data_IF_525764982113
#
_entry.id   IF_525764982113
#
_cell.length_a   1.000
_cell.length_b   1.000
_cell.length_c   1.000
_cell.angle_alpha   90.00
_cell.angle_beta   90.00
_cell.angle_gamma   90.00
#
_symmetry.space_group_name_H-M   'P 1'
#
loop_
_entity.id
_entity.type
_entity.pdbx_description
1 polymer ?
#
# COMPACT_ATOMS: atom_id res chain seq x y z
N UNK A 1 -6.27 -5.56 -13.87
CA UNK A 1 -6.82 -6.75 -14.59
C UNK A 1 -6.87 -8.00 -14.11
N UNK A 2 -5.49 -8.96 -13.85
CA UNK A 2 -5.06 -9.85 -13.43
C UNK A 2 -5.00 -9.99 -12.04
N UNK A 3 -3.90 -9.44 -11.26
CA UNK A 3 -3.80 -9.31 -9.86
C UNK A 3 -4.71 -9.26 -9.18
N UNK A 4 -5.41 -8.32 -9.09
CA UNK A 4 -6.95 -7.93 -8.59
C UNK A 4 -8.13 -8.77 -8.81
N UNK A 5 -7.63 -9.91 -9.49
CA UNK A 5 -9.11 -10.70 -9.97
C UNK A 5 -8.41 -11.92 -9.10
N UNK A 6 -7.00 -11.90 -9.20
CA UNK A 6 -6.33 -13.25 -8.66
C UNK A 6 -6.51 -13.29 -7.27
N UNK A 7 -6.10 -12.06 -5.90
CA UNK A 7 -5.91 -11.53 -5.29
C UNK A 7 -7.72 -11.55 -4.71
N UNK A 8 -8.74 -10.98 -5.09
CA UNK A 8 -9.96 -11.36 -5.17
C UNK A 8 -10.50 -12.98 -4.73
N UNK A 9 -10.28 -13.68 -5.67
CA UNK A 9 -10.55 -15.46 -5.75
C UNK A 9 -9.89 -15.98 -4.56
N UNK A 10 -8.43 -15.49 -4.54
CA UNK A 10 -7.88 -16.24 -3.24
C UNK A 10 -8.52 -15.78 -1.60
N UNK A 11 -8.54 -14.41 -1.61
CA UNK A 11 -9.11 -13.72 -0.46
C UNK A 11 -10.52 -14.65 -0.43
N UNK A 12 -11.38 -14.18 -1.31
CA UNK A 12 -12.95 -15.33 -0.71
C UNK A 12 -12.55 -16.51 -0.57
N UNK A 13 -11.59 -17.02 -0.66
CA UNK A 13 -11.35 -18.43 -0.22
C UNK A 13 -10.80 -19.10 1.68
N UNK A 14 -10.63 -17.64 2.25
CA UNK A 14 -10.53 -17.39 3.52
C UNK A 14 -11.64 -16.92 3.97
N UNK A 15 -12.72 -16.38 3.76
CA UNK A 15 -13.72 -15.64 3.97
C UNK A 15 -15.04 -17.16 4.85
N UNK A 16 -15.15 -16.72 6.26
CA UNK A 16 -16.25 -17.33 6.49
C UNK A 16 -18.14 -17.24 5.95
N UNK A 17 -18.32 -18.36 5.56
CA UNK A 17 -19.37 -17.54 4.86
C UNK A 17 -20.79 -17.13 5.52
N UNK A 18 -21.01 -17.07 6.58
CA UNK A 18 -21.29 -16.11 7.62
C UNK A 18 -21.39 -14.87 7.54
N UNK A 19 -19.62 -14.31 7.29
CA UNK A 19 -19.38 -13.42 7.59
C UNK A 19 -18.97 -12.56 6.07
N UNK A 20 -19.23 -13.03 5.11
CA UNK A 20 -18.77 -12.25 3.79
C UNK A 20 -18.46 -10.90 3.35
N UNK A 21 -20.12 -10.08 3.81
CA UNK A 21 -20.13 -8.61 3.76
C UNK A 21 -19.16 -7.85 4.43
N UNK A 22 -18.50 -8.60 5.56
CA UNK A 22 -17.47 -7.63 6.85
C UNK A 22 -16.05 -7.58 6.03
N UNK A 23 -15.96 -9.21 5.77
CA UNK A 23 -14.40 -9.16 5.31
C UNK A 23 -14.25 -8.84 3.66
N UNK A 24 -15.36 -8.44 2.50
CA UNK A 24 -15.12 -8.17 2.07
C UNK A 24 -15.38 -6.18 2.12
N UNK A 25 -15.90 -5.42 2.98
CA UNK A 25 -16.03 -4.40 3.21
C UNK A 25 -14.69 -4.28 3.62
N UNK A 26 -13.77 -5.04 4.39
CA UNK A 26 -12.61 -4.49 4.59
C UNK A 26 -11.29 -4.42 4.05
N UNK A 27 -11.30 -5.51 2.30
CA UNK A 27 -10.58 -5.38 1.55
C UNK A 27 -11.25 -4.07 0.73
N UNK A 28 -12.49 -3.90 0.29
CA UNK A 28 -12.71 -2.77 -0.22
C UNK A 28 -12.21 -1.57 0.42
N UNK A 29 -11.96 -0.87 1.83
CA UNK A 29 -11.69 -0.09 2.21
C UNK A 29 -9.98 -0.27 2.11
N UNK A 30 -9.20 -1.31 2.33
CA UNK A 30 -7.74 -1.09 2.58
C UNK A 30 -8.09 -0.85 1.07
N UNK A 31 -8.39 -1.23 -0.10
CA UNK A 31 -8.01 -1.09 -1.47
C UNK A 31 -8.20 0.46 -1.58
N UNK A 32 -9.32 1.27 -0.93
CA UNK A 32 -9.24 2.84 -0.93
C UNK A 32 -8.73 3.83 -0.28
N UNK A 33 -8.39 3.32 0.82
CA UNK A 33 -6.50 3.39 1.44
C UNK A 33 -5.49 3.61 1.14
N UNK A 34 -5.11 2.59 -0.09
CA UNK A 34 -4.04 2.07 -0.46
C UNK A 34 -4.21 3.25 -1.82
N UNK A 35 -5.19 3.84 -2.47
CA UNK A 35 -5.48 4.79 -3.30
C UNK A 35 -5.23 6.06 -2.63
N UNK A 36 -5.10 6.42 -1.73
CA UNK A 36 -4.90 7.53 -0.98
C UNK A 36 -3.45 7.88 -0.40
N UNK A 37 -3.22 6.71 0.54
CA UNK A 37 -2.05 6.81 0.72
C UNK A 37 -0.71 6.86 -0.35
N UNK A 38 -0.68 5.96 -0.99
CA UNK A 38 0.05 5.92 -2.46
C UNK A 38 0.24 7.41 -2.68
N UNK A 39 -0.37 7.87 -3.40
CA UNK A 39 -0.44 9.32 -3.74
C UNK A 39 -0.12 10.64 -2.93
N UNK A 40 -0.30 10.22 -1.26
CA UNK A 40 0.01 11.56 -0.78
C UNK A 40 1.34 11.12 0.23
N UNK A 41 1.91 9.90 0.01
CA UNK A 41 2.97 9.48 0.61
C UNK A 41 4.16 10.14 -0.86
N UNK A 42 3.53 10.11 -2.05
CA UNK A 42 4.82 10.38 -2.83
C UNK A 42 4.94 11.76 -3.09
N UNK A 43 3.63 12.72 -2.84
CA UNK A 43 4.01 13.97 -2.96
C UNK A 43 4.22 14.46 -1.89
N UNK A 44 4.22 13.88 -0.35
CA UNK A 44 4.98 14.53 0.79
C UNK A 44 6.63 14.64 0.30
N UNK A 45 6.76 13.23 0.33
CA UNK A 45 8.20 12.93 -0.12
C UNK A 45 8.74 13.70 -1.42
N UNK A 46 8.14 13.72 -2.48
CA UNK A 46 8.30 15.15 -3.24
C UNK A 46 8.75 16.42 -3.02
N UNK A 47 7.35 16.63 -2.15
CA UNK A 47 7.71 17.90 -1.95
C UNK A 47 8.57 18.29 -0.95
N UNK A 48 9.14 17.31 0.59
CA UNK A 48 10.28 17.28 1.12
C UNK A 48 11.43 17.63 0.86
N UNK A 49 11.90 16.33 -0.39
CA UNK A 49 13.32 16.35 -1.00
C UNK A 49 13.47 17.56 -1.81
N UNK A 50 12.03 17.91 -2.72
CA UNK A 50 12.38 19.91 -3.44
C UNK A 50 12.63 20.50 -2.31
N UNK A 51 11.55 20.48 -0.93
CA UNK A 51 12.23 21.70 -0.29
C UNK A 51 13.55 21.33 0.82
N UNK A 52 14.35 20.48 0.65
CA UNK A 52 15.43 20.39 1.49
C UNK A 52 16.65 20.61 0.23
N UNK A 53 16.43 20.31 -1.38
CA UNK A 53 17.43 20.84 -2.16
C UNK A 53 17.57 21.86 -2.70
N UNK A 54 16.58 22.84 -2.31
CA UNK A 54 16.70 23.83 -3.25
C UNK A 54 17.20 24.69 -2.13
N UNK A 55 18.36 25.39 -2.76
CA UNK A 55 19.23 26.65 -2.39
C UNK A 55 18.02 27.67 -2.31
N UNK A 56 18.14 28.95 -1.73
CA UNK A 56 17.84 29.86 -1.27
C UNK A 56 17.67 31.30 -2.50
N UNK A 57 18.32 30.80 -3.84
CA UNK A 57 18.62 31.62 -4.68
C UNK A 57 18.96 30.65 -6.11
N UNK A 58 17.56 29.74 -6.11
CA UNK A 58 17.92 29.29 -7.42
C UNK A 58 17.66 29.43 -8.93
N UNK A 59 18.34 29.08 -9.82
CA UNK A 59 18.58 29.73 -11.17
C UNK A 59 17.63 28.69 -11.73
N UNK A 60 17.24 28.69 -13.11
CA UNK A 60 16.10 28.30 -13.86
C UNK A 60 16.50 26.58 -13.80
N UNK A 61 17.72 26.42 -14.26
CA UNK A 61 18.33 25.33 -14.70
C UNK A 61 18.66 24.34 -13.04
N UNK A 62 18.81 25.32 -11.81
CA UNK A 62 18.35 24.55 -10.68
C UNK A 62 17.40 24.47 -10.00
N UNK A 63 16.11 24.47 -10.57
CA UNK A 63 15.15 24.36 -10.47
C UNK A 63 14.43 23.07 -11.07
N UNK A 64 14.86 23.03 -12.60
CA UNK A 64 14.81 21.90 -13.01
C UNK A 64 15.37 20.40 -12.68
N UNK A 65 16.92 20.79 -12.39
CA UNK A 65 17.34 19.38 -11.78
C UNK A 65 17.32 19.08 -10.21
N UNK A 66 16.72 19.76 -9.71
CA UNK A 66 15.96 19.63 -8.03
C UNK A 66 14.87 19.07 -8.25
N UNK A 67 13.78 19.03 -9.30
CA UNK A 67 12.51 18.84 -9.87
C UNK A 67 12.76 17.80 -9.82
N UNK A 68 13.56 16.91 -10.66
CA UNK A 68 13.71 15.87 -11.53
C UNK A 68 14.20 14.86 -10.33
N UNK A 69 15.64 15.12 -9.55
CA UNK A 69 15.67 14.47 -8.38
C UNK A 69 14.33 14.08 -7.41
N UNK A 70 13.86 15.59 -6.88
CA UNK A 70 12.91 14.91 -5.99
C UNK A 70 11.71 14.58 -6.75
N UNK A 71 11.16 14.19 -8.03
CA UNK A 71 10.95 13.15 -8.46
C UNK A 71 11.04 11.93 -8.48
N UNK A 72 12.48 11.23 -8.49
CA UNK A 72 12.76 10.08 -8.26
C UNK A 72 12.51 9.60 -6.97
N UNK A 73 13.19 10.79 -5.85
CA UNK A 73 12.53 10.03 -4.44
C UNK A 73 11.34 10.45 -4.18
N UNK A 74 10.13 11.14 -4.67
CA UNK A 74 8.85 10.77 -4.85
C UNK A 74 8.76 8.95 -4.90
N UNK A 75 8.57 8.39 -6.16
CA UNK A 75 8.55 7.18 -6.90
C UNK A 75 9.24 6.10 -6.11
N UNK A 76 10.42 6.33 -5.62
CA UNK A 76 10.76 5.61 -4.73
C UNK A 76 10.69 5.54 -3.60
N UNK A 77 10.17 5.78 -3.07
CA UNK A 77 9.36 6.10 -1.69
C UNK A 77 8.25 5.07 -1.63
N UNK A 78 7.38 4.85 -2.73
CA UNK A 78 6.58 3.58 -3.39
C UNK A 78 7.17 2.09 -2.48
N UNK A 79 8.15 2.13 -2.81
CA UNK A 79 9.72 0.81 -1.94
C UNK A 79 8.79 0.65 -0.41
N UNK A 80 8.90 1.96 0.43
CA UNK A 80 8.36 1.46 1.75
C UNK A 80 6.92 0.75 1.91
N UNK A 81 6.06 0.84 1.28
CA UNK A 81 4.90 0.33 1.51
C UNK A 81 4.86 -1.08 0.58
N UNK A 82 5.55 -1.62 0.04
CA UNK A 82 6.15 -2.68 -0.54
C UNK A 82 6.97 -3.53 0.65
N UNK A 83 7.98 -3.02 1.20
CA UNK A 83 8.35 -3.41 2.49
C UNK A 83 7.84 -3.64 3.86
N UNK A 84 7.04 -2.44 3.96
CA UNK A 84 5.65 -2.37 5.05
C UNK A 84 4.92 -3.74 5.13
N UNK A 85 3.90 -4.03 3.51
CA UNK A 85 3.22 -5.13 3.27
C UNK A 85 4.02 -6.53 3.38
N UNK A 86 5.39 -6.45 2.52
CA UNK A 86 6.10 -7.60 2.74
C UNK A 86 6.58 -8.26 4.33
N UNK A 87 6.52 -6.88 5.26
CA UNK A 87 6.64 -7.04 6.48
C UNK A 87 5.44 -7.63 7.26
N UNK A 88 4.55 -7.31 7.38
CA UNK A 88 3.04 -7.63 7.63
C UNK A 88 2.85 -9.34 7.54
N UNK A 89 2.87 -9.90 5.75
CA UNK A 89 2.83 -10.99 5.41
C UNK A 89 3.69 -11.80 6.58
N UNK A 90 5.05 -11.33 6.47
CA UNK A 90 6.36 -12.58 6.99
C UNK A 90 5.51 -12.68 8.47
N UNK A 91 4.46 -12.16 9.21
CA UNK A 91 3.71 -12.12 10.16
C UNK A 91 2.45 -13.00 9.97
N UNK A 92 2.01 -13.43 9.02
CA UNK A 92 0.92 -13.83 9.37
C UNK A 92 1.06 -15.53 9.64
N UNK A 93 0.17 -15.86 10.40
CA UNK A 93 0.11 -17.52 10.50
C UNK A 93 -1.21 -18.19 9.84
N UNK A 94 -1.33 -18.71 8.65
CA UNK A 94 -1.73 -19.03 7.69
C UNK A 94 -2.41 -20.17 8.69
N UNK A 95 -1.88 -20.93 8.90
CA UNK A 95 -2.14 -22.73 10.13
C UNK A 95 -3.51 -22.32 11.36
N UNK A 96 -3.11 -20.84 11.76
CA UNK A 96 -4.18 -20.80 12.83
C UNK A 96 -5.33 -19.74 11.95
N UNK A 97 -5.15 -18.88 11.35
CA UNK A 97 -6.51 -18.80 10.76
C UNK A 97 -7.09 -19.39 9.85
N UNK A 98 -6.83 -20.09 9.74
CA UNK A 98 -7.05 -21.80 8.99
C UNK A 98 -8.29 -22.73 10.20
N UNK A 99 -7.37 -23.10 11.48
CA UNK A 99 -7.73 -23.41 12.01
C UNK A 99 -9.37 -22.57 13.03
N UNK A 100 -9.15 -21.20 12.96
CA UNK A 100 -9.99 -20.31 13.55
C UNK A 100 -11.16 -19.78 12.62
N UNK A 101 -10.77 -20.06 11.34
CA UNK A 101 -11.66 -20.30 10.05
C UNK A 101 -12.86 -21.39 10.21
N UNK A 102 -11.97 -22.56 10.64
CA UNK A 102 -12.95 -23.63 10.77
C UNK A 102 -13.34 -24.01 11.67
N UNK A 103 -13.23 -23.46 13.25
CA UNK A 103 -14.04 -22.85 14.18
C UNK A 103 -15.10 -22.19 13.75
N UNK A 104 -15.03 -20.92 13.32
CA UNK A 104 -16.48 -20.42 13.27
C UNK A 104 -17.46 -20.95 11.58
N UNK A 105 -16.76 -21.78 11.35
CA UNK A 105 -17.74 -22.36 10.31
C UNK A 105 -18.73 -23.42 10.66
N UNK A 106 -18.14 -24.81 11.84
CA UNK A 106 -18.18 -25.26 12.77
C UNK A 106 -19.68 -25.02 13.43
N UNK A 107 -19.64 -23.65 14.03
CA UNK A 107 -20.88 -22.89 15.01
C UNK A 107 -22.12 -22.18 14.31
#
# INVERSE_FOLDING_TARGET
GGIQALSRSYYFRLIPKNQVAEYYGFFNMLGKFAAIIGPALMGVVGLTVRNMLMPDSPSAEQIKAVSQEASRWSIASIVILFVIGAVLLFYVDEEKGHAEAEYLFKN
#
